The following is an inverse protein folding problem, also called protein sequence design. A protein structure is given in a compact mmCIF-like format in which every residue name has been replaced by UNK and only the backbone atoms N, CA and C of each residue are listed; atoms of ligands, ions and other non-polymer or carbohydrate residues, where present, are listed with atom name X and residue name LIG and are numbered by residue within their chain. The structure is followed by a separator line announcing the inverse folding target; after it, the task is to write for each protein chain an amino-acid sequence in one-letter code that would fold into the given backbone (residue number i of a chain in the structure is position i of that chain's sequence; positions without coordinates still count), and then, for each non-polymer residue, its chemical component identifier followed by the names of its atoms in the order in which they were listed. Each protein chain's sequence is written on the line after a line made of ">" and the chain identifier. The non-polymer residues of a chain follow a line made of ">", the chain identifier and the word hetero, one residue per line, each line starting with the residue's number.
data_IF_810737036262
#
_entry.id   IF_810737036262
#
_cell.length_a   1.000
_cell.length_b   1.000
_cell.length_c   1.000
_cell.angle_alpha   90.00
_cell.angle_beta   90.00
_cell.angle_gamma   90.00
#
_symmetry.space_group_name_H-M   'P 1'
#
loop_
_entity.id
_entity.type
_entity.pdbx_description
1 polymer ?
#
# COMPACT_ATOMS: atom_id res chain seq x y z
N UNK A 1 -7.29 6.50 -6.46
CA UNK A 1 -6.02 5.53 -5.58
C UNK A 1 -6.19 5.85 -4.03
N UNK A 2 -6.43 6.95 -3.67
CA UNK A 2 -6.45 7.24 -2.07
C UNK A 2 -7.32 6.20 -1.09
N UNK A 3 -8.55 5.84 -1.93
CA UNK A 3 -9.04 4.48 -1.46
C UNK A 3 -8.16 3.12 -0.94
N UNK A 4 -7.84 3.10 -2.12
CA UNK A 4 -6.86 1.85 -1.99
C UNK A 4 -5.91 1.36 -0.82
N UNK A 5 -5.32 3.07 -0.51
CA UNK A 5 -4.50 2.89 0.51
C UNK A 5 -4.93 2.83 1.65
N UNK A 6 -6.14 3.73 2.23
CA UNK A 6 -7.23 4.00 3.31
C UNK A 6 -7.66 2.50 3.09
N UNK A 7 -8.11 1.63 2.73
CA UNK A 7 -8.01 0.57 2.69
C UNK A 7 -7.19 -0.62 3.23
N UNK A 8 -5.74 -0.10 2.87
CA UNK A 8 -4.43 -0.96 3.48
C UNK A 8 -4.82 -0.88 4.92
N UNK A 9 -4.89 0.26 5.63
CA UNK A 9 -4.46 1.10 6.84
C UNK A 9 -5.75 0.61 7.76
N UNK A 10 -6.77 0.38 7.32
CA UNK A 10 -8.07 -0.05 7.93
C UNK A 10 -8.35 -1.46 8.60
N UNK A 11 -7.82 -2.09 7.10
CA UNK A 11 -7.26 -3.70 7.24
C UNK A 11 -6.40 -4.03 8.18
N UNK A 12 -5.74 -3.07 8.43
CA UNK A 12 -4.68 -3.88 9.10
C UNK A 12 -4.91 -2.87 11.05
N UNK A 13 -5.16 -1.98 10.89
CA UNK A 13 -5.91 -1.25 12.18
C UNK A 13 -6.92 -2.12 12.79
N UNK A 14 -7.69 -2.68 11.79
CA UNK A 14 -8.57 -3.54 12.72
C UNK A 14 -8.41 -5.33 12.66
N UNK A 15 -7.43 -5.58 12.77
CA UNK A 15 -6.37 -6.86 12.76
C UNK A 15 -6.92 -8.10 11.95
N UNK A 16 -6.89 -7.47 10.70
CA UNK A 16 -7.33 -8.40 9.69
C UNK A 16 -6.37 -9.53 9.49
N UNK A 17 -6.59 -10.33 8.89
CA UNK A 17 -6.08 -11.64 8.76
C UNK A 17 -4.87 -11.33 7.74
N UNK A 18 -3.81 -12.13 7.94
CA UNK A 18 -2.90 -12.25 6.76
C UNK A 18 -3.04 -12.26 5.17
N UNK A 19 -4.15 -12.98 4.92
CA UNK A 19 -4.85 -13.34 3.55
C UNK A 19 -5.28 -11.71 3.27
N UNK A 20 -6.18 -11.13 4.10
CA UNK A 20 -6.96 -10.01 4.11
C UNK A 20 -6.00 -8.49 3.28
N UNK A 21 -4.91 -8.88 4.40
CA UNK A 21 -3.81 -8.09 4.19
C UNK A 21 -3.01 -7.64 2.66
N UNK A 22 -2.78 -8.77 2.72
CA UNK A 22 -1.92 -9.29 1.52
C UNK A 22 -3.08 -9.12 0.06
N UNK A 23 -4.27 -9.05 0.25
CA UNK A 23 -5.29 -9.11 -0.82
C UNK A 23 -5.16 -7.52 -0.68
N UNK A 24 -5.52 -6.86 -0.34
CA UNK A 24 -5.32 -5.58 -0.07
C UNK A 24 -4.43 -4.78 -0.73
N UNK A 25 -2.96 -4.81 -0.45
CA UNK A 25 -1.79 -4.71 -1.03
C UNK A 25 -1.70 -4.98 -2.41
N UNK A 26 -2.18 -6.60 -2.72
CA UNK A 26 -2.45 -6.57 -4.22
C UNK A 26 -3.51 -6.03 -5.02
N UNK A 27 -4.20 -5.35 -4.17
CA UNK A 27 -5.70 -4.69 -4.94
C UNK A 27 -4.79 -2.86 -5.23
N UNK A 28 -4.09 -2.64 -3.89
CA UNK A 28 -3.42 -1.01 -4.49
C UNK A 28 -2.43 -1.11 -4.86
N UNK A 29 -1.58 -2.56 -5.46
CA UNK A 29 -0.13 -2.88 -6.54
C UNK A 29 -0.90 -2.40 -7.49
N UNK A 30 -2.10 -3.11 -8.06
CA UNK A 30 -2.62 -3.38 -9.36
C UNK A 30 -3.21 -1.86 -9.78
N UNK A 31 -3.75 -0.98 -8.71
CA UNK A 31 -4.53 0.31 -9.22
C UNK A 31 -3.04 1.07 -9.03
N UNK A 32 -2.18 1.14 -9.09
CA UNK A 32 -0.42 1.48 -8.63
C UNK A 32 -0.25 1.60 -10.35
N UNK A 33 -0.25 0.25 -10.67
CA UNK A 33 -0.03 -0.56 -11.98
C UNK A 33 -0.47 0.37 -13.27
N UNK A 34 -1.97 0.53 -13.00
CA UNK A 34 -2.68 1.05 -14.01
C UNK A 34 -2.89 2.32 -14.44
N UNK A 35 -2.97 2.81 -13.04
CA UNK A 35 -2.51 4.55 -13.01
C UNK A 35 -0.66 4.75 -13.36
N UNK A 36 0.11 4.06 -13.80
CA UNK A 36 1.16 4.46 -13.53
C UNK A 36 1.43 4.10 -15.23
N UNK A 37 0.64 3.44 -15.67
CA UNK A 37 0.45 3.34 -17.53
C UNK A 37 -0.14 4.66 -18.08
N UNK A 38 -1.12 4.94 -17.43
CA UNK A 38 -1.30 5.87 -18.01
C UNK A 38 -0.98 7.43 -17.72
N UNK A 39 0.43 7.63 -16.96
CA UNK A 39 1.52 8.48 -16.83
C UNK A 39 2.47 8.34 -17.89
N UNK A 40 2.89 9.78 -18.56
CA UNK A 40 3.74 9.80 -19.30
C UNK A 40 4.95 9.78 -18.41
N UNK A 41 6.27 9.28 -18.90
CA UNK A 41 7.72 9.48 -17.81
C UNK A 41 8.19 10.60 -17.11
N UNK A 42 8.08 10.48 -15.80
CA UNK A 42 8.07 11.62 -15.23
C UNK A 42 7.97 11.47 -12.74
N UNK A 43 8.03 12.71 -12.29
CA UNK A 43 7.81 12.45 -11.39
C UNK A 43 6.65 11.64 -10.75
N UNK A 44 5.52 11.62 -11.13
CA UNK A 44 4.26 11.38 -11.26
C UNK A 44 4.49 9.70 -11.29
N UNK A 45 5.36 9.23 -11.99
CA UNK A 45 5.53 7.88 -12.75
C UNK A 45 6.40 7.26 -11.40
N UNK A 46 7.64 7.68 -10.98
CA UNK A 46 8.97 7.91 -10.32
C UNK A 46 8.06 7.26 -8.76
N UNK A 47 6.70 9.07 -8.34
CA UNK A 47 6.35 7.98 -7.11
C UNK A 47 5.83 7.17 -7.15
N UNK A 48 4.86 6.77 -8.09
CA UNK A 48 4.19 5.67 -8.09
C UNK A 48 4.91 4.16 -8.18
N UNK A 49 6.05 3.98 -8.61
CA UNK A 49 7.35 3.29 -8.78
C UNK A 49 7.92 2.50 -7.43
N UNK A 50 7.99 3.63 -6.97
CA UNK A 50 7.97 3.76 -5.13
C UNK A 50 7.05 3.36 -4.67
N UNK A 51 6.36 3.23 -4.47
CA UNK A 51 4.86 3.16 -3.74
C UNK A 51 4.53 1.60 -4.27
N UNK A 52 5.27 0.89 -5.64
CA UNK A 52 4.78 -0.33 -5.77
C UNK A 52 5.94 -0.96 -5.36
N UNK A 53 6.90 -0.62 -5.39
CA UNK A 53 8.21 -1.41 -4.45
C UNK A 53 7.84 -1.49 -3.13
N UNK A 54 7.31 -0.67 -2.51
CA UNK A 54 7.06 -0.77 -1.18
C UNK A 54 6.27 -1.78 -0.78
N UNK A 55 4.98 -1.67 -1.76
CA UNK A 55 3.81 -2.94 -1.54
C UNK A 55 4.05 -4.04 -1.88
N UNK A 56 4.98 -4.20 -2.97
CA UNK A 56 5.35 -5.76 -3.00
C UNK A 56 6.29 -6.17 -1.75
N UNK A 57 7.21 -5.39 -1.25
CA UNK A 57 8.10 -5.60 -0.18
C UNK A 57 7.30 -5.66 1.11
N UNK A 58 6.10 -5.50 1.36
CA UNK A 58 4.97 -5.20 2.61
C UNK A 58 4.31 -6.78 2.20
N UNK A 59 4.25 -7.10 1.36
CA UNK A 59 3.63 -8.23 1.05
C UNK A 59 4.90 -9.46 1.07
N UNK A 60 5.65 -9.54 0.69
CA UNK A 60 6.95 -10.66 0.58
C UNK A 60 7.18 -10.61 2.09
N UNK A 61 6.79 -9.54 3.38
CA UNK A 61 7.44 -9.68 4.60
C UNK A 61 5.98 -9.69 5.69
N UNK A 62 4.94 -9.81 5.23
CA UNK A 62 3.85 -9.46 6.19
C UNK A 62 3.64 -11.38 6.59
N UNK A 63 4.26 -12.10 5.83
CA UNK A 63 3.75 -13.89 6.88
C UNK A 63 4.81 -13.63 7.83
N UNK A 64 6.17 -12.88 7.92
CA UNK A 64 6.76 -12.86 9.11
C UNK A 64 6.34 -11.43 9.80
N UNK A 65 6.35 -10.31 9.54
CA UNK A 65 6.29 -9.26 10.27
C UNK A 65 4.99 -8.82 10.64
N UNK A 66 3.85 -9.18 9.81
CA UNK A 66 2.57 -8.70 10.13
C UNK A 66 1.77 -9.29 11.38
N UNK A 67 2.39 -9.58 12.29
CA UNK A 67 1.98 -10.12 13.85
C UNK A 67 2.63 -8.85 14.79
N UNK A 68 3.80 -8.16 14.14
CA UNK A 68 4.58 -7.21 15.21
C UNK A 68 3.99 -5.99 15.05
N UNK A 69 3.28 -5.51 16.22
CA UNK A 69 2.54 -4.30 16.72
C UNK A 69 3.53 -2.96 15.77
N UNK A 70 4.66 -2.87 15.93
CA UNK A 70 5.12 -1.83 15.35
C UNK A 70 5.26 -1.88 14.08
N UNK A 71 5.72 -3.17 13.06
CA UNK A 71 5.47 -3.45 12.10
C UNK A 71 4.13 -2.71 10.94
N UNK A 72 2.94 -2.99 12.01
CA UNK A 72 1.55 -2.92 11.50
C UNK A 72 1.50 -1.78 11.68
N UNK A 73 2.30 -1.06 13.11
CA UNK A 73 1.80 0.65 12.74
C UNK A 73 2.50 1.42 12.08
N UNK A 74 3.86 1.52 11.72
CA UNK A 74 4.32 1.80 10.43
C UNK A 74 3.78 1.24 9.20
N UNK A 75 3.01 0.41 8.74
CA UNK A 75 2.54 0.08 7.88
C UNK A 75 0.63 0.85 7.36
N UNK A 76 0.42 0.94 8.54
CA UNK A 76 -1.08 1.70 8.87
C UNK A 76 -0.19 3.25 8.85
N UNK A 77 0.57 3.97 8.96
CA UNK A 77 1.20 5.13 9.16
C UNK A 77 1.09 5.11 7.80
N UNK A 78 2.37 5.04 7.21
CA UNK A 78 2.77 4.70 5.55
C UNK A 78 1.50 4.60 4.60
N UNK A 79 0.44 4.06 4.86
CA UNK A 79 -0.67 4.01 4.11
C UNK A 79 -1.26 5.05 3.59
N UNK A 80 -1.82 6.23 5.35
CA UNK A 80 -2.57 7.08 5.68
C UNK A 80 -1.67 8.39 4.87
N UNK A 81 -0.41 8.31 5.04
CA UNK A 81 0.31 9.50 3.99
C UNK A 81 0.56 8.88 2.49
N UNK A 82 0.32 7.93 1.71
CA UNK A 82 0.10 7.92 0.56
C UNK A 82 -1.53 8.06 0.41
N UNK A 83 -2.52 7.64 1.05
CA UNK A 83 -3.62 8.00 0.94
C UNK A 83 -4.16 10.00 0.81
N UNK A 84 -3.49 10.62 1.68
CA UNK A 84 -3.55 11.74 1.37
C UNK A 84 -2.91 12.39 0.69
N UNK A 85 -1.37 11.66 0.07
CA UNK A 85 -0.66 12.02 -0.79
C UNK A 85 -1.28 12.02 -2.36
N UNK A 86 -2.32 10.93 -2.72
CA UNK A 86 -2.78 10.97 -3.79
C UNK A 86 -4.39 10.74 -3.96
N UNK A 87 -5.02 11.93 -2.90
CA UNK A 87 -6.12 12.29 -2.83
C UNK A 87 -6.33 13.71 -3.50
N UNK A 88 -5.25 14.46 -3.16
CA UNK A 88 -5.03 15.59 -4.19
C UNK A 88 -4.87 15.41 -5.72
#
# INVERSE_FOLDING_TARGET
>A
MSRAFSAIASCVESDGSPAEVIARLRAAWSRCDQDAAALPDGDARRRLANVQQALETWQRVWPRLGTQRDFRAAVVREARLWAKTFAA
#
